data_IF_979530997643
#
_entry.id   IF_979530997643
#
_cell.length_a   1.000
_cell.length_b   1.000
_cell.length_c   1.000
_cell.angle_alpha   90.00
_cell.angle_beta   90.00
_cell.angle_gamma   90.00
#
_symmetry.space_group_name_H-M   'P 1'
#
loop_
_entity.id
_entity.type
_entity.pdbx_description
1 polymer ?
#
# COMPACT_ATOMS: atom_id res chain seq x y z
N UNK A 1 -4.75 -14.60 1.20
CA UNK A 1 -5.70 -13.42 2.46
C UNK A 1 -6.72 -14.03 1.46
N UNK A 2 -7.56 -14.22 2.44
CA UNK A 2 -8.72 -14.54 2.08
C UNK A 2 -10.05 -13.48 2.69
N UNK A 3 -10.10 -12.90 1.53
CA UNK A 3 -11.54 -11.95 1.35
C UNK A 3 -12.33 -12.23 0.17
N UNK A 4 -13.41 -12.11 0.38
CA UNK A 4 -14.53 -12.23 -0.27
C UNK A 4 -15.25 -11.00 -0.95
N UNK A 5 -15.81 -11.00 -1.99
CA UNK A 5 -16.41 -10.24 -2.87
C UNK A 5 -17.66 -9.51 -1.89
N UNK A 6 -17.52 -10.29 -0.94
CA UNK A 6 -18.71 -9.61 -0.14
C UNK A 6 -17.97 -9.15 1.09
N UNK A 7 -17.22 -9.55 1.23
CA UNK A 7 -15.97 -8.83 2.35
C UNK A 7 -15.86 -7.32 1.93
N UNK A 8 -15.32 -7.19 0.75
CA UNK A 8 -14.38 -5.96 -0.11
C UNK A 8 -15.52 -5.00 0.14
N UNK A 9 -17.52 -5.67 -0.32
CA UNK A 9 -18.36 -4.35 -0.67
C UNK A 9 -18.65 -3.92 0.94
N UNK A 10 -18.53 -4.88 2.43
CA UNK A 10 -18.44 -4.36 3.55
C UNK A 10 -18.00 -3.22 4.23
N UNK A 11 -16.36 -4.07 3.09
CA UNK A 11 -15.35 -2.98 4.07
C UNK A 11 -15.47 -1.68 3.27
N UNK A 12 -15.98 -1.55 2.21
CA UNK A 12 -16.23 -0.01 1.18
C UNK A 12 -17.54 0.61 1.58
N UNK A 13 -18.27 -0.08 2.03
CA UNK A 13 -19.99 0.34 3.00
C UNK A 13 -19.42 1.19 3.92
N UNK A 14 -18.41 0.57 4.81
CA UNK A 14 -18.46 0.92 6.69
C UNK A 14 -17.12 1.93 6.70
N UNK A 15 -16.59 2.33 5.07
CA UNK A 15 -15.36 3.37 5.06
C UNK A 15 -14.20 2.45 6.00
N UNK A 16 -14.09 1.41 6.04
CA UNK A 16 -12.93 0.76 6.48
C UNK A 16 -11.54 1.22 6.00
N UNK A 17 -10.34 0.84 6.43
CA UNK A 17 -9.46 1.06 6.19
C UNK A 17 -8.47 -0.36 6.24
N UNK A 18 -7.64 -0.56 5.20
CA UNK A 18 -6.60 -1.86 5.08
C UNK A 18 -5.38 -1.86 5.38
N UNK A 19 -4.72 -2.15 6.33
CA UNK A 19 -3.02 -1.93 6.25
C UNK A 19 -2.74 -3.18 5.26
N UNK A 20 -2.41 -3.20 4.18
CA UNK A 20 -1.47 -3.80 3.02
C UNK A 20 -0.06 -4.21 3.39
N UNK A 21 0.48 -5.47 4.25
CA UNK A 21 1.96 -6.02 4.55
C UNK A 21 2.19 -7.15 3.70
N UNK A 22 2.58 -6.94 2.52
CA UNK A 22 2.79 -7.90 1.36
C UNK A 22 3.92 -8.26 2.05
N UNK A 23 5.10 -8.22 2.09
CA UNK A 23 5.75 -8.57 2.29
C UNK A 23 6.19 -10.00 3.32
N UNK A 24 5.78 -9.68 4.34
CA UNK A 24 5.27 -10.60 5.46
C UNK A 24 4.31 -11.18 4.95
N UNK A 25 2.90 -10.97 4.30
CA UNK A 25 2.37 -12.09 3.39
C UNK A 25 2.63 -12.85 2.96
N UNK A 26 3.78 -12.64 1.53
CA UNK A 26 5.03 -13.05 1.16
C UNK A 26 5.84 -14.15 1.86
N UNK A 27 6.40 -13.24 2.86
CA UNK A 27 7.56 -14.49 3.56
C UNK A 27 6.60 -15.37 4.78
N UNK A 28 5.60 -15.53 4.76
CA UNK A 28 4.68 -16.28 5.72
C UNK A 28 4.11 -17.39 5.20
N UNK A 29 4.00 -17.34 3.61
CA UNK A 29 3.40 -17.86 2.48
C UNK A 29 1.04 -17.66 2.81
N UNK A 30 1.04 -16.31 3.80
CA UNK A 30 -0.02 -16.11 3.60
C UNK A 30 -1.21 -16.00 2.66
N UNK A 31 -0.32 -15.76 1.42
CA UNK A 31 -1.22 -15.57 0.16
C UNK A 31 -1.45 -14.03 -0.40
N UNK A 32 -1.49 -13.56 -1.42
CA UNK A 32 -1.52 -12.34 -2.11
C UNK A 32 -2.64 -11.12 -1.63
N UNK A 33 -2.98 -10.26 -1.23
CA UNK A 33 -4.07 -9.46 -0.70
C UNK A 33 -5.23 -9.31 -2.16
N UNK A 34 -6.07 -9.20 -2.02
CA UNK A 34 -6.97 -8.51 -3.86
C UNK A 34 -6.80 -7.34 -3.78
N UNK A 35 -5.71 -7.06 -3.49
CA UNK A 35 -5.41 -5.10 -3.55
C UNK A 35 -6.22 -4.61 -4.75
N UNK A 36 -6.47 -4.95 -6.25
CA UNK A 36 -6.74 -4.30 -7.27
C UNK A 36 -8.72 -4.16 -6.87
N UNK A 37 -8.77 -5.22 -6.55
CA UNK A 37 -10.34 -5.39 -6.31
C UNK A 37 -10.67 -4.36 -4.85
N UNK A 38 -9.69 -4.35 -3.85
CA UNK A 38 -10.09 -3.29 -2.78
C UNK A 38 -9.88 -1.77 -3.39
N UNK A 39 -9.59 -1.63 -3.97
CA UNK A 39 -8.94 -0.05 -4.93
C UNK A 39 -10.46 0.30 -5.58
N UNK A 40 -10.51 -0.84 -6.71
CA UNK A 40 -11.64 -0.05 -7.25
C UNK A 40 -13.00 -0.06 -6.52
N UNK A 41 -13.21 -1.20 -5.03
CA UNK A 41 -14.07 -0.74 -4.67
C UNK A 41 -14.26 1.13 -3.82
N UNK A 42 -13.34 0.81 -3.73
CA UNK A 42 -12.92 2.61 -3.21
C UNK A 42 -12.54 2.08 -1.76
N UNK A 43 -12.09 0.93 -1.44
CA UNK A 43 -11.35 0.98 0.10
C UNK A 43 -10.40 1.74 0.40
N UNK A 44 -10.04 2.24 1.34
CA UNK A 44 -8.88 3.30 1.56
C UNK A 44 -7.77 1.94 2.20
N UNK A 45 -6.89 1.95 1.15
CA UNK A 45 -5.73 1.08 1.56
C UNK A 45 -4.27 1.83 1.78
N UNK A 46 -3.61 1.24 3.15
CA UNK A 46 -2.57 1.88 3.45
C UNK A 46 -1.30 0.59 3.28
N UNK A 47 -0.47 1.23 3.22
CA UNK A 47 0.84 0.23 3.59
C UNK A 47 1.61 -0.08 4.78
N UNK A 48 2.08 -1.00 4.97
CA UNK A 48 2.69 -1.20 6.19
C UNK A 48 3.75 -2.55 6.54
N UNK A 49 4.97 -2.51 6.95
CA UNK A 49 5.75 -3.55 6.77
C UNK A 49 5.28 -4.71 7.45
N UNK A 50 4.46 -4.60 8.40
CA UNK A 50 4.43 -5.58 9.66
C UNK A 50 5.79 -5.62 10.31
N UNK A 51 5.72 -6.88 11.65
CA UNK A 51 6.93 -7.04 12.26
C UNK A 51 8.49 -7.15 12.09
N UNK A 52 9.61 -6.98 12.29
CA UNK A 52 10.58 -7.61 11.92
C UNK A 52 10.93 -9.07 12.12
N UNK A 53 10.17 -9.23 12.47
CA UNK A 53 9.88 -11.62 12.87
C UNK A 53 9.49 -11.85 11.56
N UNK A 54 8.48 -11.22 10.83
CA UNK A 54 7.93 -11.26 9.44
C UNK A 54 8.06 -11.19 8.14
N UNK A 55 8.57 -9.73 8.36
CA UNK A 55 9.28 -8.76 7.12
C UNK A 55 10.80 -9.39 7.36
N UNK A 56 11.64 -8.90 8.15
CA UNK A 56 12.82 -8.93 8.74
C UNK A 56 13.54 -7.68 8.27
N UNK A 57 12.81 -6.46 8.33
CA UNK A 57 13.13 -4.82 8.63
C UNK A 57 12.16 -4.33 8.31
N UNK A 58 12.50 -2.57 8.55
CA UNK A 58 11.21 -1.45 8.33
C UNK A 58 11.42 -0.65 6.92
N UNK A 59 11.78 -1.49 6.09
CA UNK A 59 11.90 -0.71 4.35
C UNK A 59 10.68 -0.63 3.79
N UNK A 60 9.96 0.68 4.13
CA UNK A 60 8.74 0.78 3.35
C UNK A 60 8.40 1.34 1.85
N UNK A 61 9.93 1.83 1.35
CA UNK A 61 10.33 1.76 -0.01
C UNK A 61 10.15 0.45 -0.55
N UNK A 62 10.96 -0.58 0.35
CA UNK A 62 11.01 -1.84 -0.36
C UNK A 62 9.67 -2.55 -0.73
N UNK A 63 9.03 -1.90 0.56
CA UNK A 63 7.61 -2.68 0.63
C UNK A 63 6.69 -2.33 -0.98
N UNK A 64 6.93 -0.80 -0.88
CA UNK A 64 6.38 -0.06 -2.21
C UNK A 64 6.86 -0.56 -3.27
N UNK A 65 7.95 -0.76 -3.07
CA UNK A 65 8.45 -2.03 -4.48
C UNK A 65 7.99 -3.27 -5.23
N UNK A 66 7.85 -4.26 -3.82
CA UNK A 66 7.02 -5.43 -3.38
C UNK A 66 5.34 -5.33 -3.91
N UNK A 67 4.77 -4.16 -3.41
CA UNK A 67 3.94 -4.18 -3.52
C UNK A 67 3.04 -3.49 -5.54
N UNK A 68 4.16 -2.84 -5.78
CA UNK A 68 3.69 -2.17 -7.11
C UNK A 68 4.31 -3.51 -8.07
N UNK A 69 4.87 -4.32 -7.71
CA UNK A 69 5.34 -5.53 -9.02
C UNK A 69 4.31 -6.93 -8.22
N UNK A 70 4.20 -7.28 -7.07
CA UNK A 70 3.10 -8.53 -6.87
C UNK A 70 2.23 -8.56 -7.48
N UNK A 71 1.10 -7.60 -7.32
CA UNK A 71 -0.02 -7.69 -7.98
C UNK A 71 -0.05 -7.79 -9.23
N UNK A 72 1.10 -6.86 -10.11
CA UNK A 72 0.78 -7.39 -11.42
C UNK A 72 1.15 -8.48 -11.78
N UNK A 73 2.19 -9.27 -11.40
CA UNK A 73 2.31 -10.64 -11.57
C UNK A 73 1.43 -11.63 -11.35
N UNK A 74 0.92 -11.54 -10.17
CA UNK A 74 -0.66 -11.89 -9.69
C UNK A 74 -1.32 -12.11 -10.61
N UNK A 75 -1.70 -11.18 -11.16
CA UNK A 75 -2.79 -10.77 -12.02
C UNK A 75 -2.91 -10.87 -13.36
N UNK A 76 -1.80 -10.48 -13.57
CA UNK A 76 -0.76 -11.18 -15.26
C UNK A 76 -1.44 -9.83 -16.30
N UNK A 77 -1.29 -8.44 -15.14
CA UNK A 77 -1.50 -7.18 -16.13
C UNK A 77 -0.67 -6.06 -15.27
N UNK A 78 0.03 -5.45 -16.36
CA UNK A 78 1.06 -4.60 -16.02
C UNK A 78 0.42 -3.44 -15.05
N UNK A 79 -0.53 -2.50 -15.20
CA UNK A 79 -1.77 -1.60 -15.60
C UNK A 79 -2.34 -1.95 -13.40
N UNK A 80 -2.43 -2.90 -13.26
CA UNK A 80 -3.40 -3.04 -11.89
C UNK A 80 -3.23 -2.25 -11.21
N UNK A 81 -1.74 -1.90 -10.66
CA UNK A 81 -1.58 -1.23 -9.32
C UNK A 81 -0.45 -0.07 -10.32
N UNK A 82 -1.02 1.04 -10.41
CA UNK A 82 0.11 2.08 -10.52
C UNK A 82 1.67 2.61 -9.88
N UNK A 83 2.80 3.33 -9.72
CA UNK A 83 3.28 4.04 -9.18
C UNK A 83 2.46 5.73 -8.22
N UNK A 84 1.77 5.59 -8.64
CA UNK A 84 1.23 6.57 -7.94
C UNK A 84 -0.12 6.68 -6.74
N UNK A 85 -0.47 5.27 -7.10
CA UNK A 85 -1.56 4.46 -6.35
C UNK A 85 -0.31 4.00 -5.23
N UNK A 86 0.54 3.19 -5.51
CA UNK A 86 1.39 3.25 -4.19
C UNK A 86 2.24 4.02 -3.51
N UNK A 87 2.46 4.89 -4.27
CA UNK A 87 2.91 6.45 -3.16
C UNK A 87 1.25 6.82 -2.35
N UNK A 88 0.18 7.01 -2.99
CA UNK A 88 -0.53 7.47 -2.19
C UNK A 88 -1.36 6.67 -0.86
N UNK A 89 -0.71 5.06 -0.84
CA UNK A 89 -0.63 3.92 0.28
C UNK A 89 -0.05 4.04 0.97
N UNK A 90 1.52 4.44 0.59
CA UNK A 90 2.34 5.08 1.83
C UNK A 90 2.78 6.07 2.16
N UNK A 91 1.27 7.46 2.08
CA UNK A 91 1.22 8.50 2.20
C UNK A 91 -0.02 8.75 2.96
N UNK A 92 -0.83 9.35 1.78
CA UNK A 92 -1.93 10.26 2.42
C UNK A 92 -3.01 9.17 2.41
N UNK A 93 -3.18 7.53 2.24
CA UNK A 93 -3.95 6.76 3.01
C UNK A 93 -3.36 6.45 4.29
N UNK A 94 -2.22 6.13 4.18
CA UNK A 94 -1.67 5.91 5.45
C UNK A 94 -1.87 7.10 6.49
N UNK A 95 -2.31 8.21 6.56
CA UNK A 95 -2.26 9.29 7.40
C UNK A 95 -3.73 9.12 7.72
N UNK A 96 -4.74 8.79 6.28
CA UNK A 96 -6.03 8.63 6.80
C UNK A 96 -6.54 7.73 7.55
N UNK A 97 -5.65 6.45 7.33
CA UNK A 97 -5.53 5.14 8.19
C UNK A 97 -5.46 5.76 9.70
N UNK A 98 -4.79 6.44 9.95
CA UNK A 98 -4.60 6.70 11.47
C UNK A 98 -5.17 7.97 11.87
N UNK A 99 -6.04 8.92 11.52
CA UNK A 99 -6.85 10.17 11.63
C UNK A 99 -5.28 10.96 11.58
N UNK A 100 -4.68 10.93 10.99
CA UNK A 100 -3.45 11.70 11.35
C UNK A 100 -3.73 13.03 9.56
N UNK A 101 -3.62 14.68 10.58
CA UNK A 101 -3.16 15.52 9.69
C UNK A 101 -1.92 15.10 8.15
N UNK A 102 -1.96 15.05 7.29
CA UNK A 102 -0.56 15.03 5.98
C UNK A 102 -0.63 14.06 5.20
N UNK A 103 0.22 13.92 5.03
CA UNK A 103 0.47 12.69 4.01
C UNK A 103 0.62 13.23 2.45
N UNK A 104 -0.09 14.23 2.09
CA UNK A 104 0.11 15.39 0.82
C UNK A 104 0.86 16.45 1.33
N UNK A 105 1.31 17.38 0.70
CA UNK A 105 1.96 18.55 0.78
C UNK A 105 1.10 19.75 0.53
N UNK A 106 0.56 20.02 1.27
CA UNK A 106 -0.55 21.38 1.14
C UNK A 106 -0.44 22.12 2.47
N UNK A 107 -1.06 23.34 1.97
CA UNK A 107 -0.62 24.11 3.08
C UNK A 107 -1.47 24.05 4.63
N UNK A 108 -0.92 24.27 5.65
CA UNK A 108 -1.61 24.17 6.65
C UNK A 108 -1.43 22.65 7.45
N UNK A 109 -0.95 21.63 6.04
CA UNK A 109 -0.72 19.97 6.72
C UNK A 109 0.58 20.39 7.25
N UNK A 110 0.95 19.10 8.57
CA UNK A 110 1.97 19.07 9.24
C UNK A 110 3.45 18.79 8.06
N UNK A 111 4.72 19.76 8.88
CA UNK A 111 5.46 19.51 7.53
C UNK A 111 6.58 18.78 7.67
N UNK A 112 5.80 16.91 7.75
CA UNK A 112 6.58 15.80 7.23
C UNK A 112 6.53 16.01 5.82
N UNK A 113 8.29 15.79 5.68
CA UNK A 113 8.87 15.69 4.38
C UNK A 113 10.13 14.83 4.25
N UNK A 114 10.50 14.02 3.25
CA UNK A 114 11.33 13.21 2.76
C UNK A 114 12.04 14.10 1.63
N UNK A 115 12.98 14.53 1.87
CA UNK A 115 13.90 14.51 0.72
C UNK A 115 15.15 13.75 -0.18
N UNK A 116 14.49 12.95 -0.92
CA UNK A 116 14.76 12.18 -1.36
C UNK A 116 15.94 12.28 -2.18
N UNK A 117 17.29 12.04 -2.63
CA UNK A 117 17.96 12.49 -4.14
C UNK A 117 18.27 11.67 -5.02
N UNK A 118 17.83 9.70 -4.99
CA UNK A 118 17.99 9.07 -6.12
C UNK A 118 17.28 7.86 -6.16
N UNK A 119 16.93 6.93 -4.84
CA UNK A 119 16.52 6.35 -4.66
C UNK A 119 14.73 6.02 -5.20
N UNK A 120 14.04 6.36 -4.66
CA UNK A 120 12.25 6.75 -4.76
C UNK A 120 12.14 7.01 -6.11
N UNK A 121 13.08 7.53 -6.89
CA UNK A 121 12.97 8.08 -8.35
C UNK A 121 13.02 6.39 -9.21
N UNK A 122 13.77 5.49 -8.86
CA UNK A 122 14.86 4.30 -8.94
C UNK A 122 13.02 3.45 -9.07
N UNK A 123 12.43 3.45 -8.01
CA UNK A 123 11.86 2.51 -7.22
C UNK A 123 10.15 2.91 -8.11
N UNK A 124 9.74 4.28 -8.01
CA UNK A 124 8.62 4.57 -8.94
C UNK A 124 8.92 4.22 -10.44
N UNK A 125 10.28 4.09 -10.98
CA UNK A 125 10.63 4.02 -12.26
C UNK A 125 10.51 2.54 -12.14
N UNK A 126 10.28 1.58 -11.76
CA UNK A 126 9.86 0.41 -11.65
C UNK A 126 8.86 -0.31 -11.48
N UNK A 127 8.12 0.30 -11.26
CA UNK A 127 6.49 0.36 -10.73
C UNK A 127 5.96 0.47 -11.84
#
# INVERSE_FOLDING_TARGET
MCLSEADIALLAARGVTVAHNAESNMKLASGVAPLPELLAAGVNVSLGTDGCASNNNLDLLGELASVATLHKVKNLDATVVDAAAALEMATANGARALGFGGGRLEAGAPAALLRECRALASYIRRA
#
